data_IF_100174076523
#
_entry.id   IF_100174076523
#
_cell.length_a   1.000
_cell.length_b   1.000
_cell.length_c   1.000
_cell.angle_alpha   90.00
_cell.angle_beta   90.00
_cell.angle_gamma   90.00
#
_symmetry.space_group_name_H-M   'P 1'
#
loop_
_entity.id
_entity.type
_entity.pdbx_description
1 polymer ?
#
# COMPACT_ATOMS: atom_id res chain seq x y z
N UNK A 1 -1.68 -16.80 -41.28
CA UNK A 1 -2.99 -15.72 -40.35
C UNK A 1 -3.98 -16.45 -38.89
N UNK A 2 -4.38 -17.65 -39.31
CA UNK A 2 -5.22 -17.96 -38.25
C UNK A 2 -4.69 -18.24 -36.63
N UNK A 3 -2.81 -17.72 -36.38
CA UNK A 3 -2.53 -18.18 -35.21
C UNK A 3 -2.56 -17.18 -34.08
N UNK A 4 -2.00 -16.07 -34.79
CA UNK A 4 -2.38 -14.70 -34.33
C UNK A 4 -3.96 -14.45 -34.18
N UNK A 5 -4.94 -15.05 -35.00
CA UNK A 5 -6.63 -14.48 -34.76
C UNK A 5 -6.71 -15.51 -33.39
N UNK A 6 -5.99 -16.91 -33.54
CA UNK A 6 -6.50 -17.54 -32.22
C UNK A 6 -5.61 -17.02 -30.86
N UNK A 7 -4.71 -16.70 -30.65
CA UNK A 7 -4.26 -15.71 -29.76
C UNK A 7 -4.09 -14.43 -29.52
N UNK A 8 -4.68 -13.62 -30.28
CA UNK A 8 -5.07 -12.40 -30.30
C UNK A 8 -6.37 -11.73 -30.65
N UNK A 9 -6.91 -12.57 -31.20
CA UNK A 9 -8.14 -12.15 -31.96
C UNK A 9 -10.03 -12.41 -31.16
N UNK A 10 -9.92 -12.91 -30.07
CA UNK A 10 -10.27 -12.88 -29.26
C UNK A 10 -10.58 -11.55 -28.42
N UNK A 11 -11.20 -10.45 -28.42
CA UNK A 11 -11.42 -9.20 -27.24
C UNK A 11 -11.68 -9.76 -26.30
N UNK A 12 -12.50 -10.80 -25.85
CA UNK A 12 -12.89 -11.00 -24.19
C UNK A 12 -11.98 -11.82 -23.42
N UNK A 13 -10.93 -12.56 -24.34
CA UNK A 13 -9.25 -13.18 -23.16
C UNK A 13 -8.43 -12.06 -23.53
N UNK A 14 -8.42 -11.00 -24.26
CA UNK A 14 -7.39 -9.85 -23.54
C UNK A 14 -8.14 -8.92 -22.48
N UNK A 15 -9.38 -8.56 -22.60
CA UNK A 15 -9.73 -7.98 -21.39
C UNK A 15 -9.94 -8.47 -20.29
N UNK A 16 -10.19 -10.33 -20.18
CA UNK A 16 -10.02 -11.22 -19.10
C UNK A 16 -8.29 -10.53 -18.89
N UNK A 17 -7.61 -10.69 -19.61
CA UNK A 17 -6.40 -11.03 -19.27
C UNK A 17 -5.66 -9.29 -18.72
N UNK A 18 -6.68 -8.55 -19.24
CA UNK A 18 -6.03 -6.99 -18.89
C UNK A 18 -6.70 -6.74 -17.10
N UNK A 19 -8.27 -7.70 -16.93
CA UNK A 19 -8.72 -7.15 -15.58
C UNK A 19 -7.71 -7.87 -14.63
N UNK A 20 -7.19 -9.30 -14.97
CA UNK A 20 -6.23 -10.19 -14.37
C UNK A 20 -5.06 -9.48 -13.89
N UNK A 21 -4.66 -8.55 -15.05
CA UNK A 21 -3.30 -7.63 -14.61
C UNK A 21 -3.85 -6.50 -13.46
N UNK A 22 -4.85 -6.29 -13.15
CA UNK A 22 -5.31 -4.85 -12.55
C UNK A 22 -5.40 -5.79 -10.87
N UNK A 23 -6.30 -7.16 -11.27
CA UNK A 23 -6.08 -8.39 -10.10
C UNK A 23 -4.89 -8.30 -9.50
N UNK A 24 -3.69 -8.69 -9.77
CA UNK A 24 -2.21 -8.92 -9.72
C UNK A 24 -1.43 -8.05 -9.30
N UNK A 25 -2.14 -6.36 -9.35
CA UNK A 25 -1.14 -5.33 -9.32
C UNK A 25 -1.04 -5.34 -7.63
N UNK A 26 0.34 -4.87 -6.95
CA UNK A 26 0.98 -4.84 -5.48
C UNK A 26 -0.27 -4.15 -4.82
N UNK A 27 -0.55 -4.69 -3.60
CA UNK A 27 -1.07 -4.13 -2.27
C UNK A 27 -0.41 -2.82 -2.14
N UNK A 28 -0.46 -1.79 -2.36
CA UNK A 28 -0.26 -0.31 -1.97
C UNK A 28 -0.52 -0.09 -0.06
N UNK A 29 -1.27 -0.65 0.35
CA UNK A 29 -1.81 -0.94 2.41
C UNK A 29 -0.65 -1.61 2.98
N UNK A 30 0.20 -2.30 2.10
CA UNK A 30 1.38 -3.26 2.40
C UNK A 30 3.15 -2.12 1.76
N UNK A 31 2.70 -2.17 0.78
CA UNK A 31 4.06 -1.83 0.19
C UNK A 31 3.99 -0.08 -0.49
N UNK A 32 3.79 0.71 -0.05
CA UNK A 32 3.62 2.07 -1.01
C UNK A 32 4.90 2.28 -1.64
N UNK A 33 6.11 1.79 -1.53
CA UNK A 33 7.28 2.11 -2.20
C UNK A 33 6.79 1.47 -3.55
N UNK A 34 5.94 0.68 -4.05
CA UNK A 34 5.75 0.14 -5.64
C UNK A 34 4.82 0.88 -5.99
N UNK A 35 4.30 2.03 -5.56
CA UNK A 35 3.39 2.95 -6.03
C UNK A 35 3.73 3.69 -7.44
N UNK A 36 4.61 3.60 -8.33
CA UNK A 36 5.11 3.94 -9.12
C UNK A 36 5.03 2.81 -10.35
N UNK A 37 5.13 1.73 -9.89
CA UNK A 37 4.80 0.10 -10.38
C UNK A 37 3.31 0.01 -10.69
N UNK A 38 2.62 0.38 -9.61
CA UNK A 38 1.24 0.10 -9.85
C UNK A 38 0.45 1.24 -10.04
N UNK A 39 0.76 2.47 -10.55
CA UNK A 39 0.20 3.44 -11.19
C UNK A 39 0.53 3.46 -12.75
N UNK A 40 1.68 2.94 -13.38
CA UNK A 40 2.06 2.90 -14.38
C UNK A 40 1.32 1.47 -14.62
N UNK A 41 1.22 0.39 -14.58
CA UNK A 41 0.42 -0.77 -14.61
C UNK A 41 -1.02 -0.76 -14.75
N UNK A 42 -1.60 -0.10 -13.99
CA UNK A 42 -2.84 0.10 -13.50
C UNK A 42 -3.21 0.93 -14.89
N UNK A 43 -2.27 2.67 -15.48
CA UNK A 43 -3.17 3.22 -16.27
C UNK A 43 -2.83 2.38 -17.03
N UNK A 44 -1.42 1.32 -17.61
CA UNK A 44 -1.57 0.72 -18.92
C UNK A 44 -2.57 -0.21 -19.20
N UNK A 45 -2.78 -1.02 -18.11
CA UNK A 45 -4.61 -1.37 -17.93
C UNK A 45 -5.39 -1.08 -18.58
N UNK A 46 -5.54 0.16 -17.68
CA UNK A 46 -7.20 0.67 -18.15
C UNK A 46 -7.18 1.81 -19.28
N UNK A 47 -5.60 2.23 -19.76
CA UNK A 47 -6.07 2.64 -21.24
C UNK A 47 -6.15 1.65 -22.23
N UNK A 48 -5.66 0.29 -22.31
CA UNK A 48 -5.85 -0.70 -23.21
C UNK A 48 -7.28 -1.14 -22.88
N UNK A 49 -7.73 -0.92 -21.72
CA UNK A 49 -9.34 -1.49 -21.36
C UNK A 49 -10.12 -0.82 -22.14
N UNK A 50 -9.82 0.46 -22.38
CA UNK A 50 -10.59 1.42 -22.80
C UNK A 50 -11.00 1.71 -24.53
N UNK A 51 -9.35 1.20 -25.46
CA UNK A 51 -9.90 0.59 -26.63
C UNK A 51 -9.94 -0.44 -26.96
N UNK A 52 -10.15 -1.74 -26.29
CA UNK A 52 -11.18 -2.80 -26.47
C UNK A 52 -12.25 -2.83 -25.84
N UNK A 53 -12.96 -1.86 -25.42
CA UNK A 53 -14.33 -2.45 -25.14
C UNK A 53 -15.12 -1.51 -25.80
N UNK A 54 -15.61 -1.97 -26.97
CA UNK A 54 -16.76 -1.15 -27.66
C UNK A 54 -17.47 -1.11 -26.48
N UNK A 55 -17.98 0.44 -26.16
CA UNK A 55 -18.63 0.83 -25.63
C UNK A 55 -18.48 0.66 -24.07
N UNK A 56 -17.70 0.32 -23.24
CA UNK A 56 -16.60 1.05 -22.22
C UNK A 56 -16.98 0.25 -20.85
N UNK A 57 -17.81 -0.92 -20.91
CA UNK A 57 -18.24 -1.72 -20.00
C UNK A 57 -17.64 -1.98 -19.04
N UNK A 58 -16.37 -2.62 -19.24
CA UNK A 58 -15.47 -2.64 -18.12
C UNK A 58 -14.67 -1.85 -17.43
N UNK A 59 -15.38 -0.50 -17.63
CA UNK A 59 -14.44 0.80 -16.92
C UNK A 59 -15.51 0.70 -15.89
N UNK A 60 -17.07 0.42 -15.78
CA UNK A 60 -17.96 0.36 -15.11
C UNK A 60 -18.11 -1.25 -14.37
N UNK A 61 -17.59 -1.70 -14.14
CA UNK A 61 -17.48 -2.81 -13.50
C UNK A 61 -17.37 -2.65 -11.89
N UNK A 62 -17.97 -2.87 -11.15
CA UNK A 62 -17.73 -2.82 -9.65
C UNK A 62 -16.84 -3.47 -9.27
N UNK A 63 -16.79 -4.47 -9.35
CA UNK A 63 -15.90 -5.57 -9.44
C UNK A 63 -14.58 -5.27 -9.41
N UNK A 64 -14.34 -4.80 -10.39
CA UNK A 64 -12.67 -3.98 -10.64
C UNK A 64 -12.69 -2.63 -9.84
N UNK A 65 -13.43 -2.37 -9.97
CA UNK A 65 -12.95 -0.93 -8.85
C UNK A 65 -12.72 -1.08 -7.22
N UNK A 66 -13.87 -2.25 -6.85
CA UNK A 66 -13.44 -2.57 -5.46
C UNK A 66 -12.22 -3.37 -5.23
N UNK A 67 -11.72 -4.11 -6.49
CA UNK A 67 -10.34 -5.08 -6.22
C UNK A 67 -9.57 -3.53 -5.57
N UNK A 68 -9.27 -3.03 -7.11
CA UNK A 68 -8.61 -1.67 -6.68
C UNK A 68 -8.57 -1.10 -5.40
N UNK A 69 -9.88 -0.44 -4.96
CA UNK A 69 -10.29 -0.24 -3.56
C UNK A 69 -9.36 -0.43 -2.46
N UNK A 70 -9.49 -2.02 -2.92
CA UNK A 70 -9.14 -3.17 -1.73
C UNK A 70 -7.91 -2.86 -1.86
N UNK A 71 -6.84 -2.23 -2.40
CA UNK A 71 -5.48 -2.38 -2.54
C UNK A 71 -4.82 -0.53 -2.30
N UNK A 72 -5.84 -0.09 -1.61
CA UNK A 72 -5.55 1.38 -0.88
C UNK A 72 -5.63 1.02 0.35
N UNK A 73 -4.55 2.20 1.21
CA UNK A 73 -4.42 2.08 2.69
C UNK A 73 -6.10 3.22 2.61
N UNK A 74 -6.28 3.37 3.92
CA UNK A 74 -6.96 4.55 4.73
C UNK A 74 -6.93 5.85 4.01
N UNK A 75 -5.65 6.38 3.76
CA UNK A 75 -5.09 7.69 3.50
C UNK A 75 -5.28 7.83 1.80
N UNK A 76 -4.93 6.94 1.44
CA UNK A 76 -5.14 6.79 -0.46
C UNK A 76 -6.43 7.02 -0.70
N UNK A 77 -7.37 5.99 -0.19
CA UNK A 77 -8.84 6.29 -0.12
C UNK A 77 -9.68 7.17 0.20
N UNK A 78 -8.97 8.17 1.13
CA UNK A 78 -10.20 9.38 1.71
C UNK A 78 -9.21 10.43 0.64
N UNK A 79 -8.17 10.69 0.19
CA UNK A 79 -7.75 11.19 -1.07
C UNK A 79 -7.90 11.02 -2.10
N UNK A 80 -8.39 9.88 -2.45
CA UNK A 80 -9.20 9.29 -3.75
C UNK A 80 -10.30 9.75 -3.66
N UNK A 81 -11.45 10.15 -2.74
CA UNK A 81 -12.55 10.31 -2.57
C UNK A 81 -12.69 12.20 -2.79
N UNK A 82 -11.44 12.68 -1.88
CA UNK A 82 -11.53 13.85 -2.48
C UNK A 82 -11.19 14.42 -3.97
N UNK A 83 -10.02 13.72 -4.63
CA UNK A 83 -9.92 13.86 -6.02
C UNK A 83 -11.01 13.65 -6.90
N UNK A 84 -11.46 12.49 -6.60
CA UNK A 84 -12.91 12.30 -7.06
C UNK A 84 -13.81 13.38 -7.48
N UNK A 85 -14.10 13.48 -6.39
CA UNK A 85 -15.20 15.19 -6.24
C UNK A 85 -15.08 15.90 -7.04
N UNK A 86 -13.78 16.29 -7.68
CA UNK A 86 -12.73 17.61 -8.31
C UNK A 86 -13.43 16.98 -9.96
N UNK A 87 -13.72 15.56 -9.94
CA UNK A 87 -13.53 15.39 -11.58
C UNK A 87 -15.11 15.19 -12.34
N UNK A 88 -15.45 15.53 -13.29
CA UNK A 88 -16.44 15.34 -13.81
C UNK A 88 -17.33 13.53 -13.82
N UNK A 89 -18.62 13.60 -13.40
CA UNK A 89 -19.37 12.60 -12.82
C UNK A 89 -19.42 11.53 -14.32
N UNK A 90 -18.95 12.22 -15.72
CA UNK A 90 -19.09 11.25 -16.77
C UNK A 90 -17.67 10.37 -16.77
N UNK A 91 -16.81 10.87 -16.41
CA UNK A 91 -15.40 9.91 -15.86
C UNK A 91 -15.32 9.19 -15.33
N UNK A 92 -15.63 7.36 -15.68
CA UNK A 92 -15.50 6.60 -15.08
C UNK A 92 -14.55 6.23 -13.53
N UNK A 93 -15.34 5.65 -12.54
CA UNK A 93 -14.08 5.09 -11.66
C UNK A 93 -13.38 4.64 -11.86
N UNK A 94 -12.78 3.89 -12.45
CA UNK A 94 -11.92 2.99 -12.15
C UNK A 94 -10.60 3.68 -13.34
N UNK A 95 -10.80 4.76 -14.41
CA UNK A 95 -10.28 5.77 -15.33
C UNK A 95 -9.54 7.18 -13.88
N UNK A 96 -10.68 7.74 -13.40
CA UNK A 96 -10.37 8.51 -12.05
C UNK A 96 -9.51 7.83 -11.11
N UNK A 97 -9.28 6.40 -10.52
CA UNK A 97 -8.60 5.67 -9.58
C UNK A 97 -6.72 5.86 -10.29
N UNK A 98 -6.82 5.81 -11.74
CA UNK A 98 -5.68 5.27 -12.23
C UNK A 98 -4.98 7.20 -12.51
N UNK A 99 -5.56 7.99 -13.12
CA UNK A 99 -5.21 9.25 -12.72
C UNK A 99 -4.17 9.39 -11.62
N UNK A 100 -5.31 9.37 -10.27
CA UNK A 100 -5.28 9.66 -9.13
C UNK A 100 -3.90 9.31 -8.67
N UNK A 101 -3.88 8.19 -9.08
CA UNK A 101 -2.42 6.79 -8.35
C UNK A 101 -1.41 7.15 -9.43
N UNK A 102 -1.32 7.98 -10.79
CA UNK A 102 -0.55 8.22 -11.20
C UNK A 102 0.24 9.56 -10.89
N UNK A 103 -0.78 10.71 -10.71
CA UNK A 103 -0.09 11.92 -9.71
C UNK A 103 -0.11 11.68 -8.41
N UNK A 104 -0.14 10.89 -7.96
CA UNK A 104 0.34 10.23 -6.75
C UNK A 104 1.41 9.87 -6.57
N UNK A 105 2.26 8.73 -7.81
CA UNK A 105 3.48 8.18 -7.88
C UNK A 105 4.21 9.59 -7.91
N UNK A 106 3.83 10.16 -9.27
CA UNK A 106 4.42 11.91 -9.32
C UNK A 106 4.77 12.93 -8.58
N UNK A 107 4.12 13.03 -7.54
CA UNK A 107 4.37 13.78 -6.51
C UNK A 107 5.33 12.99 -5.45
N UNK A 108 5.14 11.99 -5.73
CA UNK A 108 6.11 11.30 -4.41
C UNK A 108 7.83 10.98 -4.68
N UNK A 109 8.09 11.21 -6.63
CA UNK A 109 8.77 11.09 -6.87
C UNK A 109 9.52 12.41 -6.72
N UNK A 110 8.99 13.54 -7.05
CA UNK A 110 8.99 15.06 -6.87
C UNK A 110 9.53 15.34 -5.45
N UNK A 111 8.93 15.00 -4.45
CA UNK A 111 8.93 14.82 -2.82
C UNK A 111 10.39 14.27 -2.77
N UNK A 112 10.93 12.88 -3.34
CA UNK A 112 12.06 12.62 -3.44
C UNK A 112 11.95 11.44 -2.31
N UNK A 113 10.66 10.98 -1.66
CA UNK A 113 10.55 9.82 -0.99
C UNK A 113 10.41 8.79 -1.86
N UNK A 114 10.72 8.27 -3.05
CA UNK A 114 10.50 7.38 -3.67
C UNK A 114 11.70 7.10 -3.53
N UNK A 115 12.57 5.77 -3.48
CA UNK A 115 14.13 5.75 -3.90
C UNK A 115 13.91 4.51 -5.24
N UNK A 116 13.23 5.18 -6.38
CA UNK A 116 14.14 4.42 -7.55
C UNK A 116 14.80 3.42 -7.20
N UNK A 117 14.89 2.06 -6.97
CA UNK A 117 16.10 1.07 -7.66
C UNK A 117 15.93 1.20 -9.18
N UNK A 118 16.53 1.91 -9.52
CA UNK A 118 16.81 2.08 -11.08
C UNK A 118 17.29 0.92 -11.23
N UNK A 119 16.47 -0.09 -11.58
CA UNK A 119 16.86 -1.25 -12.01
C UNK A 119 17.05 -1.59 -13.40
N UNK A 120 17.87 -0.74 -14.01
CA UNK A 120 18.06 -0.52 -15.36
C UNK A 120 19.28 -1.58 -15.43
N UNK A 121 19.45 -3.15 -15.20
CA UNK A 121 20.38 -3.66 -15.95
C UNK A 121 19.69 -4.74 -16.04
N UNK A 122 19.16 -4.78 -18.02
CA UNK A 122 19.72 -5.94 -18.43
C UNK A 122 20.97 -7.21 -18.10
N UNK A 123 20.72 -8.07 -17.35
CA UNK A 123 22.02 -9.58 -16.71
C UNK A 123 21.02 -10.32 -17.93
N UNK A 124 20.87 -10.27 -18.78
CA UNK A 124 20.40 -12.07 -19.52
C UNK A 124 20.62 -12.96 -19.14
N UNK A 125 19.69 -13.64 -19.37
CA UNK A 125 19.76 -15.09 -19.29
C UNK A 125 21.30 -15.78 -19.86
N UNK A 126 21.80 -16.28 -18.54
CA UNK A 126 22.36 -17.68 -19.25
C UNK A 126 22.53 -18.41 -18.02
N UNK A 127 21.36 -19.46 -18.00
CA UNK A 127 21.74 -20.78 -17.44
C UNK A 127 23.06 -20.74 -17.61
N UNK A 128 24.18 -21.95 -16.79
CA UNK A 128 24.99 -22.43 -17.07
C UNK A 128 25.13 -23.45 -15.52
N UNK A 129 24.38 -24.20 -15.22
CA UNK A 129 24.87 -25.24 -14.21
C UNK A 129 26.29 -25.84 -14.06
N UNK A 130 27.07 -26.11 -13.34
CA UNK A 130 27.97 -26.72 -12.64
C UNK A 130 28.23 -27.00 -11.49
N UNK A 131 28.95 -27.99 -10.53
CA UNK A 131 27.94 -28.86 -10.21
C UNK A 131 28.77 -29.14 -8.57
N UNK A 132 27.49 -29.96 -7.69
CA UNK A 132 27.73 -30.59 -6.77
C UNK A 132 29.00 -31.86 -6.61
N UNK A 133 30.27 -31.19 -6.27
CA UNK A 133 30.81 -32.33 -6.12
C UNK A 133 31.19 -32.38 -4.62
N UNK A 134 31.06 -33.59 -4.08
CA UNK A 134 31.18 -34.40 -2.81
C UNK A 134 32.65 -34.62 -3.05
N UNK A 135 33.50 -34.45 -1.61
CA UNK A 135 34.43 -35.13 -1.77
C UNK A 135 34.85 -35.37 -0.19
N UNK A 136 34.99 -36.53 0.52
CA UNK A 136 34.93 -37.00 2.05
C UNK A 136 36.50 -36.88 1.99
N UNK A 137 36.83 -37.02 3.81
CA UNK A 137 37.52 -37.22 4.63
C UNK A 137 39.03 -37.73 3.43
N UNK A 138 40.09 -36.98 4.64
CA UNK A 138 41.48 -37.94 5.55
C UNK A 138 41.69 -36.66 6.56
N UNK A 139 41.94 -37.76 7.38
CA UNK A 139 42.42 -37.28 9.23
C UNK A 139 43.83 -36.39 8.93
N UNK A 140 44.25 -35.93 9.85
CA UNK A 140 45.07 -35.99 11.84
C UNK A 140 45.89 -34.58 11.84
N UNK A 141 46.23 -33.81 13.02
CA UNK A 141 46.70 -33.07 13.10
C UNK A 141 46.36 -32.22 14.04
N UNK A 142 46.80 -32.85 16.07
CA UNK A 142 46.14 -31.48 16.76
C UNK A 142 47.48 -30.51 17.07
N UNK A 143 46.56 -29.56 17.66
CA UNK A 143 47.12 -28.58 17.93
C UNK A 143 46.18 -27.64 19.25
N UNK A 144 46.18 -28.01 20.70
CA UNK A 144 45.15 -27.71 21.36
C UNK A 144 45.85 -26.06 21.51
N UNK A 145 45.01 -25.15 21.40
CA UNK A 145 45.25 -23.77 21.94
C UNK A 145 43.92 -23.16 22.50
N UNK A 146 43.31 -23.22 23.67
CA UNK A 146 42.30 -22.96 24.36
C UNK A 146 42.75 -21.43 24.31
N UNK A 147 42.01 -20.62 23.58
CA UNK A 147 41.55 -18.90 23.55
C UNK A 147 40.56 -18.67 24.22
N UNK A 148 40.57 -18.13 25.29
CA UNK A 148 39.67 -17.96 25.94
C UNK A 148 38.67 -16.56 25.89
N UNK A 149 37.84 -17.10 24.95
CA UNK A 149 36.58 -16.43 24.71
C UNK A 149 35.77 -16.24 25.20
N UNK A 150 36.21 -15.10 26.45
CA UNK A 150 35.19 -14.31 27.57
C UNK A 150 33.91 -14.28 26.60
N UNK A 151 32.82 -14.90 26.97
CA UNK A 151 31.33 -14.87 26.82
C UNK A 151 30.85 -13.36 27.21
N UNK A 152 31.55 -12.01 26.41
CA UNK A 152 30.67 -10.87 26.97
C UNK A 152 29.65 -10.77 26.78
N UNK A 153 28.61 -10.79 27.88
CA UNK A 153 27.47 -10.63 27.87
C UNK A 153 27.58 -9.28 26.95
N UNK A 154 26.78 -9.69 26.50
CA UNK A 154 26.48 -8.49 25.03
C UNK A 154 25.43 -7.69 26.30
N UNK A 155 25.63 -6.52 26.62
CA UNK A 155 24.38 -5.93 27.67
C UNK A 155 23.54 -5.30 26.69
N UNK A 156 22.33 -5.65 27.27
CA UNK A 156 20.71 -5.82 26.46
C UNK A 156 20.78 -3.95 26.89
N UNK A 157 21.12 -3.62 25.72
CA UNK A 157 20.61 -1.75 25.64
C UNK A 157 19.64 -1.22 25.48
N UNK A 158 18.74 -0.94 26.06
CA UNK A 158 17.14 -0.17 25.53
C UNK A 158 18.34 0.82 24.70
N UNK A 159 17.08 0.51 23.05
CA UNK A 159 17.16 2.13 22.23
C UNK A 159 16.30 3.20 22.91
N UNK A 160 15.06 3.02 24.08
CA UNK A 160 14.49 4.34 23.81
C UNK A 160 15.46 5.02 25.43
N UNK A 161 15.19 3.98 26.59
CA UNK A 161 16.01 5.04 27.59
C UNK A 161 17.16 4.86 27.78
N UNK A 162 17.75 4.09 27.03
CA UNK A 162 19.32 3.62 26.78
C UNK A 162 20.22 3.30 28.26
N UNK A 163 19.39 2.68 28.92
CA UNK A 163 19.54 1.84 30.28
C UNK A 163 19.86 0.09 29.61
N UNK A 164 20.84 -0.38 30.32
CA UNK A 164 21.52 -1.34 30.11
C UNK A 164 20.76 -2.79 30.58
N UNK A 165 19.74 -2.36 31.05
CA UNK A 165 18.93 -3.67 31.70
C UNK A 165 17.96 -4.52 31.54
N UNK A 166 17.49 -3.87 29.92
CA UNK A 166 16.21 -4.27 29.09
C UNK A 166 15.96 -3.96 27.99
N UNK A 167 15.19 -4.60 27.07
CA UNK A 167 15.15 -4.54 25.76
C UNK A 167 13.68 -3.65 25.60
N UNK A 168 13.73 -3.33 24.48
CA UNK A 168 12.57 -1.99 24.17
C UNK A 168 11.28 -2.44 24.64
N UNK A 169 11.09 -4.06 24.41
CA UNK A 169 10.29 -4.78 24.58
C UNK A 169 9.66 -4.54 25.94
N UNK A 170 10.63 -4.59 27.00
CA UNK A 170 10.62 -4.40 28.43
C UNK A 170 10.68 -3.03 29.18
N UNK A 171 10.93 -1.76 28.24
CA UNK A 171 10.96 -0.94 28.58
C UNK A 171 9.55 -0.08 29.29
N UNK A 172 9.37 0.54 30.57
CA UNK A 172 8.46 1.12 31.52
C UNK A 172 8.36 2.28 31.08
N UNK A 173 8.99 2.81 30.77
CA UNK A 173 9.11 4.58 29.82
C UNK A 173 8.58 4.40 28.72
N UNK A 174 8.56 3.23 28.02
CA UNK A 174 8.00 2.93 26.55
C UNK A 174 6.63 2.51 26.63
N UNK A 175 6.39 1.61 27.56
CA UNK A 175 5.17 1.42 28.06
C UNK A 175 3.86 2.05 28.47
N UNK A 176 4.76 3.14 28.99
CA UNK A 176 3.26 4.13 29.19
C UNK A 176 3.02 5.07 28.51
N UNK A 177 3.92 5.52 27.30
CA UNK A 177 3.93 5.83 26.17
C UNK A 177 2.05 5.48 25.95
N UNK A 178 1.10 6.12 25.34
CA UNK A 178 0.01 6.34 24.40
C UNK A 178 0.32 5.79 23.02
N UNK A 179 -0.70 4.74 22.38
CA UNK A 179 -0.47 4.16 20.81
C UNK A 179 0.03 5.00 20.22
N UNK A 180 -0.16 6.40 19.93
CA UNK A 180 0.41 7.28 19.04
C UNK A 180 1.72 7.22 19.43
N UNK A 181 2.08 7.71 20.49
CA UNK A 181 3.57 7.94 20.60
C UNK A 181 4.79 6.71 20.53
N UNK A 182 3.74 5.35 20.81
CA UNK A 182 4.60 4.61 20.55
C UNK A 182 5.17 3.70 19.28
N UNK A 183 4.16 4.16 18.34
CA UNK A 183 4.41 4.19 17.03
C UNK A 183 5.25 5.38 16.66
N UNK A 184 5.37 6.61 16.85
CA UNK A 184 6.54 7.63 16.67
C UNK A 184 7.53 7.17 16.90
N UNK A 185 7.89 6.83 18.11
CA UNK A 185 9.39 6.38 19.08
C UNK A 185 9.68 5.13 18.07
N UNK A 186 9.05 4.17 17.51
CA UNK A 186 9.70 3.13 16.88
C UNK A 186 9.88 3.10 15.35
N UNK A 187 9.36 4.38 14.81
CA UNK A 187 9.38 5.21 13.80
C UNK A 187 11.03 5.94 13.17
N UNK A 188 11.01 6.60 15.02
CA UNK A 188 12.13 7.54 15.10
C UNK A 188 13.37 6.94 15.40
N UNK A 189 13.25 5.66 16.01
CA UNK A 189 14.46 4.31 16.27
C UNK A 189 14.77 3.61 15.04
N UNK A 190 14.05 3.43 14.12
CA UNK A 190 13.86 2.42 12.89
C UNK A 190 13.94 1.31 12.97
N UNK A 191 13.34 0.85 14.04
CA UNK A 191 13.46 -0.34 14.82
C UNK A 191 12.44 -0.84 13.72
N UNK A 192 12.09 -2.64 13.73
CA UNK A 192 11.09 -3.24 13.71
C UNK A 192 9.90 -3.81 14.03
N UNK A 193 8.44 -3.32 13.22
CA UNK A 193 7.55 -3.09 14.24
C UNK A 193 6.75 -4.16 14.78
N UNK A 194 7.30 -5.32 13.69
CA UNK A 194 7.00 -6.61 14.44
C UNK A 194 7.82 -7.32 15.86
N UNK A 195 8.77 -6.83 16.31
CA UNK A 195 9.50 -7.39 16.58
C UNK A 195 10.31 -6.02 17.71
N UNK A 196 10.17 -5.13 17.70
CA UNK A 196 11.02 -3.70 18.73
C UNK A 196 12.56 -4.21 18.70
N UNK A 197 13.01 -4.90 17.40
CA UNK A 197 14.13 -5.00 17.79
C UNK A 197 15.10 -4.29 15.92
N UNK A 198 16.48 -3.85 16.33
CA UNK A 198 16.80 -3.14 15.21
C UNK A 198 17.67 -3.87 14.23
N UNK A 199 18.03 -3.48 13.04
CA UNK A 199 19.01 -4.95 11.72
C UNK A 199 18.07 -5.26 10.72
N UNK A 200 17.36 -5.16 11.25
CA UNK A 200 15.93 -5.92 9.63
C UNK A 200 14.58 -4.95 9.95
N UNK A 201 13.68 -4.88 8.79
CA UNK A 201 12.68 -4.74 8.43
C UNK A 201 11.44 -5.75 8.26
N UNK A 202 10.41 -5.14 8.92
CA UNK A 202 9.25 -6.21 9.45
C UNK A 202 8.91 -7.29 8.16
N UNK A 203 9.22 -7.07 6.75
CA UNK A 203 8.86 -8.09 5.64
C UNK A 203 9.91 -8.96 6.23
N UNK A 204 11.35 -9.03 6.91
CA UNK A 204 12.01 -9.92 6.90
C UNK A 204 12.07 -10.34 8.47
N UNK A 205 11.14 -9.88 9.30
CA UNK A 205 10.73 -10.68 10.96
C UNK A 205 10.00 -12.17 10.92
N UNK A 206 10.72 -12.85 11.50
CA UNK A 206 10.00 -14.04 11.85
C UNK A 206 9.26 -14.27 13.47
N UNK A 207 9.08 -12.89 13.63
CA UNK A 207 8.42 -12.96 14.63
C UNK A 207 6.80 -12.87 14.46
N UNK A 208 5.92 -13.45 15.61
CA UNK A 208 4.64 -13.99 15.60
C UNK A 208 3.93 -11.68 15.56
N UNK A 209 2.52 -12.21 14.39
CA UNK A 209 1.49 -11.09 14.59
C UNK A 209 1.12 -10.66 15.73
N UNK A 210 0.45 -9.62 15.70
CA UNK A 210 0.05 -8.92 16.79
C UNK A 210 -1.25 -9.89 17.09
N UNK A 211 -1.44 -10.42 18.57
CA UNK A 211 -2.26 -11.07 19.18
C UNK A 211 -3.63 -10.40 19.62
N UNK A 212 -3.73 -8.99 19.00
CA UNK A 212 -5.16 -8.48 19.09
C UNK A 212 -5.58 -8.21 17.67
N UNK A 213 -5.42 -8.27 16.87
CA UNK A 213 -5.48 -8.25 15.36
C UNK A 213 -5.01 -8.89 14.40
N UNK A 214 -3.88 -9.72 14.57
CA UNK A 214 -3.36 -10.30 13.38
C UNK A 214 -3.11 -9.70 12.84
N UNK A 215 -2.35 -8.23 13.23
CA UNK A 215 -1.74 -7.42 11.79
C UNK A 215 -0.31 -7.16 12.28
N UNK A 216 0.60 -6.95 10.83
CA UNK A 216 2.05 -7.41 11.27
C UNK A 216 2.36 -5.79 12.32
N UNK A 217 2.55 -5.62 13.71
CA UNK A 217 2.96 -5.61 14.68
C UNK A 217 2.90 -6.28 16.17
N UNK A 218 3.63 -4.83 17.02
CA UNK A 218 4.11 -5.95 18.42
C UNK A 218 2.86 -5.70 19.09
N UNK A 219 2.55 -6.47 19.81
CA UNK A 219 1.35 -6.19 20.72
C UNK A 219 1.12 -4.67 21.55
N UNK A 220 2.62 -4.72 22.08
CA UNK A 220 2.68 -3.13 22.63
C UNK A 220 2.71 -1.85 21.56
N UNK A 221 2.28 -2.22 20.25
CA UNK A 221 1.78 -0.94 19.17
C UNK A 221 0.84 -1.33 19.34
N UNK A 222 -0.02 -1.90 19.92
CA UNK A 222 -1.63 -1.82 19.74
C UNK A 222 -2.27 -0.64 19.74
N UNK A 223 -2.91 -0.33 19.02
CA UNK A 223 -4.39 0.80 19.24
C UNK A 223 -5.26 -0.16 20.17
N UNK A 224 -5.18 0.46 21.07
CA UNK A 224 -6.19 0.59 22.12
C UNK A 224 -7.45 1.09 22.07
N UNK A 225 -8.20 0.69 21.42
CA UNK A 225 -10.16 1.26 21.61
C UNK A 225 -10.89 0.94 22.57
N UNK A 226 -10.67 1.84 23.78
CA UNK A 226 -10.96 2.40 24.73
C UNK A 226 -12.92 1.81 24.25
N UNK A 227 -13.39 1.23 24.37
CA UNK A 227 -14.43 0.69 24.02
C UNK A 227 -15.80 1.55 24.60
N UNK A 228 -14.95 1.97 25.76
CA UNK A 228 -16.57 3.00 26.46
C UNK A 228 -16.95 4.43 26.41
N UNK A 229 -16.47 4.49 24.78
CA UNK A 229 -17.64 5.32 24.26
C UNK A 229 -18.26 5.45 22.56
N UNK A 230 -18.98 4.14 23.03
CA UNK A 230 -19.68 3.69 21.95
C UNK A 230 -21.07 3.44 22.56
N UNK A 231 -21.62 4.22 23.72
CA UNK A 231 -23.04 4.26 24.19
C UNK A 231 -23.58 5.41 23.92
N UNK A 232 -23.19 6.30 23.58
CA UNK A 232 -23.90 8.08 23.65
C UNK A 232 -24.75 8.26 22.19
N UNK A 233 -24.16 7.47 21.43
CA UNK A 233 -25.57 8.05 20.04
C UNK A 233 -26.25 7.07 19.68
N UNK A 234 -27.39 6.70 20.67
CA UNK A 234 -28.27 6.25 20.26
C UNK A 234 -29.81 6.73 20.98
N UNK A 235 -30.43 8.01 20.70
CA UNK A 235 -31.91 8.03 20.35
C UNK A 235 -31.76 9.58 20.47
N UNK A 236 -33.33 9.80 19.70
CA UNK A 236 -33.82 11.13 19.33
C UNK A 236 -33.31 11.86 18.44
N UNK A 237 -33.51 12.07 16.86
CA UNK A 237 -35.14 12.34 16.35
C UNK A 237 -34.64 12.55 15.12
N UNK A 238 -35.60 11.71 13.80
CA UNK A 238 -35.89 11.63 12.45
C UNK A 238 -36.71 12.52 12.61
N UNK A 239 -36.57 13.94 11.69
CA UNK A 239 -37.02 14.60 10.79
C UNK A 239 -36.22 14.53 9.44
N UNK A 240 -36.88 14.22 8.33
CA UNK A 240 -36.90 13.93 7.27
C UNK A 240 -36.97 15.21 6.77
N UNK A 241 -35.75 15.46 5.71
CA UNK A 241 -35.88 16.54 4.49
C UNK A 241 -35.60 15.78 3.43
N UNK A 242 -36.12 15.92 2.19
CA UNK A 242 -36.36 15.90 1.47
C UNK A 242 -35.48 16.27 0.23
N UNK A 243 -34.96 16.58 -0.74
CA UNK A 243 -34.60 17.19 -1.92
C UNK A 243 -35.43 17.61 -3.01
N UNK A 244 -36.24 18.70 -2.81
CA UNK A 244 -36.87 19.46 -4.27
C UNK A 244 -36.16 19.96 -4.82
N UNK A 245 -35.77 19.95 -6.27
CA UNK A 245 -34.91 20.10 -7.29
C UNK A 245 -36.30 21.31 -8.26
N UNK A 246 -36.07 22.46 -7.81
CA UNK A 246 -36.90 23.14 -9.30
C UNK A 246 -36.02 24.04 -9.71
N UNK A 247 -35.76 23.76 -11.35
CA UNK A 247 -35.20 24.77 -12.27
C UNK A 247 -36.29 25.60 -12.35
N UNK A 248 -35.88 27.19 -12.74
CA UNK A 248 -36.94 28.34 -13.06
C UNK A 248 -35.92 28.99 -13.99
N UNK A 249 -35.55 28.87 -15.23
CA UNK A 249 -35.12 29.69 -15.95
C UNK A 249 -35.60 31.49 -15.33
N UNK A 250 -34.43 32.47 -15.67
CA UNK A 250 -34.69 33.83 -16.10
C UNK A 250 -34.15 34.93 -16.66
N UNK A 251 -34.46 34.73 -17.80
CA UNK A 251 -34.35 35.30 -19.19
C UNK A 251 -34.86 36.47 -18.71
N UNK A 252 -34.38 37.32 -18.43
CA UNK A 252 -34.68 38.98 -18.20
C UNK A 252 -34.47 39.80 -20.08
N UNK A 253 -35.78 39.86 -20.87
CA UNK A 253 -35.64 40.83 -21.85
C UNK A 253 -35.42 41.73 -21.50
N UNK A 254 -34.66 42.95 -22.69
CA UNK A 254 -34.13 44.56 -22.41
C UNK A 254 -35.17 44.51 -24.37
N UNK A 255 -36.49 45.04 -23.70
CA UNK A 255 -37.22 45.80 -24.80
C UNK A 255 -36.81 47.04 -25.11
N UNK A 256 -37.17 47.21 -26.19
CA UNK A 256 -36.14 48.26 -27.25
C UNK A 256 -37.80 49.32 -26.84
N UNK A 257 -36.85 50.65 -27.16
CA UNK A 257 -37.96 52.10 -26.99
C UNK A 257 -37.18 52.96 -28.17
N UNK A 258 -37.47 53.03 -29.59
CA UNK A 258 -37.54 53.85 -30.13
C UNK A 258 -38.32 55.27 -29.95
N UNK A 259 -37.92 56.48 -29.45
CA UNK A 259 -38.73 57.97 -31.07
C UNK A 259 -37.42 58.92 -29.97
N UNK A 260 -37.90 59.72 -31.29
CA UNK A 260 -37.07 60.87 -31.77
C UNK A 260 -35.35 60.79 -31.90
#
# INVERSE_FOLDING_TARGET
MKVLELRFGDSKLLINQLIQQIRDLPDLNVDFSKIVKFATELNNAVSSLAKFSNNGGCLYRDDVVENVIGKFSRSEYDNFIRYSAQQSKSIPALVKMSKFVLKEAELNVEAGVLKQSTDSNRKRVREDERPKVKVALTTTGKSEQEVPHKIRKLAIKCVHCKSENHELENCDDFKTKNSNQRWRIAKNLRICFLCLRGGHIQGNCRANLCIHCGRKHHAVLHFEVNKNVLFLADNSDLRTIEPSCSLTDNVQAINVSDDL
#
